data_IF_669586389335
#
_entry.id   IF_669586389335
#
_cell.length_a   1.000
_cell.length_b   1.000
_cell.length_c   1.000
_cell.angle_alpha   90.00
_cell.angle_beta   90.00
_cell.angle_gamma   90.00
#
_symmetry.space_group_name_H-M   'P 1'
#
loop_
_entity.id
_entity.type
_entity.pdbx_description
1 polymer ?
#
# COMPACT_ATOMS: atom_id res chain seq x y z
N UNK A 1 11.77 -3.73 13.18
CA UNK A 1 10.33 -4.43 11.99
C UNK A 1 9.72 -3.74 12.42
N UNK A 2 9.07 -3.20 11.27
CA UNK A 2 7.55 -2.36 12.23
C UNK A 2 6.54 -3.37 10.53
N UNK A 3 5.49 -3.49 10.58
CA UNK A 3 4.48 -3.65 9.94
C UNK A 3 3.97 -2.61 8.54
N UNK A 4 3.99 -3.47 7.83
CA UNK A 4 3.61 -2.41 6.68
C UNK A 4 1.98 -1.68 6.65
N UNK A 5 1.59 -0.57 6.87
CA UNK A 5 0.36 0.05 7.47
C UNK A 5 -0.79 -0.64 6.45
N UNK A 6 -1.83 -1.05 6.93
CA UNK A 6 -3.21 -1.54 7.33
C UNK A 6 -4.46 -0.78 7.18
N UNK A 7 -4.21 0.18 7.74
CA UNK A 7 -5.65 1.18 7.99
C UNK A 7 -5.16 2.71 7.65
N UNK A 8 -6.07 3.07 7.26
CA UNK A 8 -6.06 4.57 6.36
C UNK A 8 -5.58 5.57 7.23
N UNK A 9 -5.51 5.44 8.91
CA UNK A 9 -5.33 6.46 10.12
C UNK A 9 -4.17 5.87 10.14
N UNK A 10 -3.79 4.91 10.03
CA UNK A 10 -1.86 4.83 10.60
C UNK A 10 -1.02 5.59 10.17
N UNK A 11 0.12 6.21 10.63
CA UNK A 11 1.04 7.06 9.97
C UNK A 11 1.76 6.48 8.67
N UNK A 12 2.26 7.60 7.62
CA UNK A 12 2.67 6.84 6.56
C UNK A 12 4.13 6.75 7.09
N UNK A 13 4.56 5.76 6.80
CA UNK A 13 6.24 5.35 6.97
C UNK A 13 7.07 5.78 6.42
N UNK A 14 7.12 6.33 5.01
CA UNK A 14 7.72 6.67 3.93
C UNK A 14 7.60 8.28 3.72
N UNK A 15 6.65 8.80 3.04
CA UNK A 15 6.31 10.23 2.77
C UNK A 15 4.63 10.60 2.05
N UNK A 16 3.70 9.62 2.50
CA UNK A 16 2.14 10.04 2.19
C UNK A 16 1.27 11.02 2.64
N UNK A 17 2.51 11.51 3.44
CA UNK A 17 1.16 12.79 3.79
C UNK A 17 2.47 13.88 3.50
N UNK A 18 3.39 14.17 3.28
CA UNK A 18 3.89 15.41 1.95
C UNK A 18 3.20 14.97 0.78
N UNK A 19 3.07 13.81 0.29
CA UNK A 19 2.25 14.04 -0.99
C UNK A 19 1.00 14.43 -1.33
N UNK A 20 0.00 14.39 -0.37
CA UNK A 20 -1.13 15.30 0.37
C UNK A 20 -0.78 16.50 0.38
N UNK A 21 0.01 17.22 0.79
CA UNK A 21 0.53 18.57 0.92
C UNK A 21 0.69 19.12 -0.16
N UNK A 22 1.47 18.34 -1.13
CA UNK A 22 2.19 18.95 -2.63
C UNK A 22 0.80 18.86 -3.25
N UNK A 23 -0.11 17.85 -3.39
CA UNK A 23 -0.86 17.98 -4.08
C UNK A 23 -2.39 19.26 -3.75
N UNK A 24 -2.53 19.50 -2.84
CA UNK A 24 -3.18 20.34 -1.96
C UNK A 24 -3.04 21.43 -2.27
N UNK A 25 -1.49 21.66 -2.17
CA UNK A 25 -1.14 23.09 -2.38
C UNK A 25 -1.09 23.49 -4.01
N UNK A 26 -0.75 22.84 -4.34
CA UNK A 26 -1.11 22.69 -6.34
C UNK A 26 -2.98 22.97 -6.79
N UNK A 27 -3.64 22.67 -5.30
CA UNK A 27 -5.33 22.75 -6.22
C UNK A 27 -5.26 21.48 -6.81
N UNK A 28 -4.75 20.51 -6.58
CA UNK A 28 -5.09 18.69 -7.45
C UNK A 28 -6.04 18.24 -6.91
N UNK A 29 -7.13 17.91 -7.28
CA UNK A 29 -7.66 16.72 -6.39
C UNK A 29 -7.73 15.59 -6.36
N UNK A 30 -7.79 15.43 -6.05
CA UNK A 30 -6.66 13.43 -5.98
C UNK A 30 -7.75 12.71 -5.54
N UNK A 31 -8.83 12.76 -4.43
CA UNK A 31 -9.63 12.17 -3.88
C UNK A 31 -10.21 11.23 -4.38
N UNK A 32 -10.95 11.68 -6.01
CA UNK A 32 -11.47 10.61 -6.77
C UNK A 32 -10.53 9.28 -7.32
N UNK A 33 -9.45 9.67 -7.57
CA UNK A 33 -8.60 9.25 -8.21
C UNK A 33 -8.01 8.42 -7.12
N UNK A 34 -8.08 8.12 -5.89
CA UNK A 34 -7.70 7.73 -4.87
C UNK A 34 -8.52 6.67 -4.64
N UNK A 35 -9.39 7.11 -4.39
CA UNK A 35 -11.14 6.30 -4.43
C UNK A 35 -11.21 4.80 -5.60
N UNK A 36 -11.23 5.61 -6.70
CA UNK A 36 -11.29 4.44 -7.89
C UNK A 36 -10.34 3.37 -7.62
N UNK A 37 -8.52 4.14 -7.31
CA UNK A 37 -7.92 2.67 -7.03
C UNK A 37 -7.86 2.05 -6.19
N UNK A 38 -8.42 2.44 -5.01
CA UNK A 38 -8.98 2.19 -3.93
C UNK A 38 -9.96 0.91 -3.98
N UNK A 39 -11.09 1.08 -4.76
CA UNK A 39 -11.92 0.07 -5.49
C UNK A 39 -11.37 -0.90 -6.49
N UNK A 40 -10.91 -0.68 -7.17
CA UNK A 40 -10.19 -1.44 -8.37
C UNK A 40 -9.31 -2.53 -6.95
N UNK A 41 -8.56 -2.26 -6.26
CA UNK A 41 -8.07 -3.26 -5.25
C UNK A 41 -8.52 -3.90 -4.76
N UNK A 42 -9.38 -3.15 -3.86
CA UNK A 42 -10.81 -4.28 -3.11
C UNK A 42 -10.99 -5.55 -4.57
N UNK A 43 -11.55 -5.08 -5.54
CA UNK A 43 -12.45 -6.16 -6.29
C UNK A 43 -11.23 -6.77 -6.80
N UNK A 44 -9.92 -6.28 -7.02
CA UNK A 44 -8.96 -7.66 -7.23
C UNK A 44 -8.34 -8.46 -6.12
N UNK A 45 -7.92 -7.65 -5.05
CA UNK A 45 -8.07 -8.92 -4.08
C UNK A 45 -8.89 -9.81 -3.08
N UNK A 46 -10.27 -9.60 -3.59
CA UNK A 46 -11.58 -10.62 -3.70
C UNK A 46 -11.03 -11.88 -3.92
N UNK A 47 -9.82 -12.08 -4.64
CA UNK A 47 -9.89 -13.75 -5.28
C UNK A 47 -8.41 -14.77 -4.32
N UNK A 48 -7.94 -13.62 -3.84
CA UNK A 48 -6.91 -13.81 -2.96
C UNK A 48 -7.38 -14.79 -1.56
N UNK A 49 -7.27 -16.26 -1.74
CA UNK A 49 -7.75 -17.36 -0.60
C UNK A 49 -7.22 -16.84 0.52
N UNK A 50 -8.41 -17.12 1.43
CA UNK A 50 -8.07 -17.32 2.79
C UNK A 50 -6.38 -18.29 3.30
N UNK A 51 -5.85 -18.06 4.01
CA UNK A 51 -4.29 -18.34 4.27
C UNK A 51 -3.64 -18.06 3.46
N UNK A 52 -3.22 -17.70 2.55
CA UNK A 52 -2.13 -17.05 1.68
C UNK A 52 -1.34 -16.78 2.53
N UNK A 53 -1.22 -15.95 3.03
CA UNK A 53 -0.05 -15.78 4.48
C UNK A 53 -0.43 -16.27 5.83
N UNK A 54 0.20 -17.23 6.20
CA UNK A 54 0.11 -18.04 7.52
C UNK A 54 0.93 -18.14 8.14
N UNK A 55 0.95 -17.94 9.38
CA UNK A 55 2.83 -18.65 10.41
C UNK A 55 1.96 -19.89 11.15
N UNK A 56 1.51 -20.99 11.39
CA UNK A 56 1.03 -21.90 11.90
C UNK A 56 -0.29 -21.77 12.21
N UNK A 57 -0.70 -21.24 13.20
CA UNK A 57 -2.10 -21.36 13.36
C UNK A 57 -2.67 -19.95 12.81
N UNK A 58 -2.07 -18.88 12.53
CA UNK A 58 -2.00 -17.42 12.87
C UNK A 58 -2.21 -17.27 11.31
N UNK A 59 -3.13 -17.00 10.57
CA UNK A 59 -3.92 -16.13 9.49
C UNK A 59 -3.51 -15.05 9.07
N UNK A 60 -2.57 -14.33 8.70
CA UNK A 60 -2.22 -12.87 7.98
C UNK A 60 -2.82 -12.18 6.89
N UNK A 61 -3.65 -13.12 5.64
CA UNK A 61 -4.03 -12.58 4.83
C UNK A 61 -4.62 -11.27 4.29
N UNK A 62 -5.25 -11.23 5.58
CA UNK A 62 -6.55 -9.97 5.68
C UNK A 62 -5.36 -8.87 5.90
N UNK A 63 -4.69 -8.84 6.90
CA UNK A 63 -3.91 -7.50 7.07
C UNK A 63 -2.60 -7.16 6.27
N UNK A 64 -2.64 -8.29 4.89
CA UNK A 64 -1.92 -8.50 4.01
C UNK A 64 -2.28 -7.56 2.86
N UNK A 65 -3.47 -8.13 2.68
CA UNK A 65 -5.05 -7.38 1.76
C UNK A 65 -4.45 -5.92 2.15
N UNK A 66 -5.12 -5.91 3.39
CA UNK A 66 -5.09 -4.72 3.66
C UNK A 66 -4.31 -3.38 3.73
N UNK A 67 -2.84 -3.94 3.43
CA UNK A 67 -1.39 -3.30 3.13
C UNK A 67 -0.94 -3.02 1.88
N UNK A 68 -1.88 -4.62 1.04
CA UNK A 68 -1.78 -4.07 0.11
C UNK A 68 -2.84 -2.64 -0.46
N UNK A 69 -3.78 -2.16 -0.09
CA UNK A 69 -4.86 -1.49 -0.27
C UNK A 69 -4.21 0.21 -0.09
N UNK A 70 -3.25 -0.38 0.99
CA UNK A 70 -2.90 1.07 1.27
C UNK A 70 -1.61 1.56 0.74
N UNK A 71 -0.56 0.93 0.25
CA UNK A 71 0.31 1.12 -0.91
C UNK A 71 -0.29 1.55 -2.05
N UNK A 72 -1.35 0.96 -2.68
CA UNK A 72 -2.45 1.20 -4.01
C UNK A 72 -2.29 2.88 -3.55
N UNK A 73 -2.84 3.04 -2.92
CA UNK A 73 -3.29 4.56 -2.46
C UNK A 73 -2.34 5.81 -2.07
N UNK A 74 -0.97 4.94 -1.90
CA UNK A 74 -0.15 6.09 -1.20
C UNK A 74 0.58 5.74 -2.96
N UNK A 75 0.86 4.97 -3.80
CA UNK A 75 1.14 4.37 -5.07
C UNK A 75 0.76 6.04 -6.07
N UNK A 76 -0.74 5.57 -5.60
CA UNK A 76 -1.64 6.42 -6.51
C UNK A 76 -1.20 8.48 -6.48
N UNK A 77 -0.77 8.65 -5.23
CA UNK A 77 -0.43 9.62 -4.80
C UNK A 77 1.10 10.24 -5.47
N UNK A 78 2.14 8.98 -5.30
CA UNK A 78 2.82 9.44 -6.06
C UNK A 78 3.04 9.40 -7.57
N UNK A 79 2.21 8.61 -7.85
CA UNK A 79 1.89 8.58 -9.52
C UNK A 79 1.40 10.05 -9.94
N UNK A 80 -0.01 10.54 -9.08
CA UNK A 80 -0.34 11.71 -9.59
C UNK A 80 0.68 13.26 -9.55
N UNK A 81 1.38 13.23 -8.50
CA UNK A 81 2.81 14.27 -8.06
C UNK A 81 3.83 13.78 -9.40
N UNK A 82 3.74 12.55 -10.40
CA UNK A 82 4.71 12.45 -10.64
C UNK A 82 6.33 11.88 -10.17
N UNK A 83 6.12 11.58 -9.24
CA UNK A 83 7.10 11.15 -8.48
C UNK A 83 6.93 9.66 -7.83
N UNK A 84 6.67 8.83 -8.74
CA UNK A 84 7.02 7.19 -8.38
C UNK A 84 8.12 6.84 -7.84
N UNK A 85 7.72 6.35 -6.75
CA UNK A 85 9.38 5.72 -6.11
C UNK A 85 8.37 4.43 -4.91
N UNK A 86 8.67 4.66 -3.70
CA UNK A 86 8.65 3.44 -2.51
C UNK A 86 7.39 2.78 -2.79
N UNK A 87 6.49 3.64 -2.61
CA UNK A 87 4.84 2.87 -2.82
C UNK A 87 4.30 2.20 -3.93
N UNK A 88 5.20 2.86 -5.28
CA UNK A 88 4.65 2.22 -6.71
C UNK A 88 5.57 0.82 -6.65
N UNK A 89 6.89 0.76 -6.26
CA UNK A 89 7.93 -0.14 -6.25
C UNK A 89 7.28 -1.21 -5.04
N UNK A 90 6.76 -1.28 -4.03
CA UNK A 90 5.86 -1.88 -3.17
C UNK A 90 4.65 -2.87 -4.14
N UNK A 91 4.22 -1.79 -4.54
CA UNK A 91 2.91 -2.39 -5.49
C UNK A 91 3.55 -3.28 -6.82
N UNK A 92 4.48 -2.94 -7.49
CA UNK A 92 4.88 -3.82 -8.46
C UNK A 92 5.10 -5.22 -7.63
N UNK A 93 5.74 -5.56 -6.49
CA UNK A 93 6.33 -6.59 -5.70
C UNK A 93 4.40 -6.83 -5.65
N UNK A 94 3.60 -6.47 -4.96
CA UNK A 94 2.44 -7.39 -4.75
C UNK A 94 1.95 -7.61 -6.39
N UNK A 95 2.00 -6.84 -7.25
CA UNK A 95 1.65 -7.42 -8.84
C UNK A 95 2.25 -8.55 -9.40
N UNK A 96 3.41 -8.91 -9.11
CA UNK A 96 4.43 -10.44 -9.16
C UNK A 96 3.96 -11.33 -8.15
N UNK A 97 2.52 -10.94 -7.11
CA UNK A 97 2.17 -12.05 -6.57
C UNK A 97 2.97 -12.38 -5.28
N UNK A 98 4.17 -11.71 -4.92
CA UNK A 98 4.73 -11.35 -3.94
C UNK A 98 4.06 -10.69 -2.69
N UNK A 99 4.30 -11.12 -1.55
CA UNK A 99 3.22 -10.21 0.00
C UNK A 99 4.34 -9.54 0.72
N UNK A 100 4.99 -8.06 0.53
CA UNK A 100 5.82 -7.62 1.40
C UNK A 100 4.73 -7.24 2.94
N UNK A 101 5.14 -7.17 3.84
CA UNK A 101 4.41 -7.85 5.04
C UNK A 101 4.96 -6.77 6.62
N UNK A 102 6.36 -6.39 5.97
CA UNK A 102 6.53 -5.41 6.48
C UNK A 102 8.29 -4.25 6.14
N UNK A 103 8.62 -3.74 7.23
CA UNK A 103 9.65 -2.33 6.98
C UNK A 103 10.82 -2.92 7.56
N UNK A 104 12.00 -2.48 7.43
CA UNK A 104 12.95 -3.03 8.09
C UNK A 104 13.54 -1.43 8.53
N UNK A 105 14.06 -0.84 9.41
CA UNK A 105 14.38 0.10 9.75
C UNK A 105 15.29 1.47 8.50
N UNK A 106 16.13 0.45 7.75
CA UNK A 106 17.09 1.27 6.51
C UNK A 106 15.87 0.62 5.55
N UNK A 107 14.81 0.77 5.51
CA UNK A 107 13.45 0.97 4.28
C UNK A 107 13.56 -0.10 3.20
N UNK A 108 14.08 -1.07 4.03
CA UNK A 108 13.96 -2.55 3.09
C UNK A 108 12.65 -3.39 3.31
N UNK A 109 12.12 -3.78 2.51
CA UNK A 109 10.37 -4.52 2.60
C UNK A 109 11.23 -5.96 2.67
N UNK A 110 10.42 -6.20 3.72
CA UNK A 110 10.65 -8.01 4.07
C UNK A 110 9.38 -8.22 3.31
N UNK A 111 9.22 -9.38 2.12
CA UNK A 111 8.48 -10.65 1.83
C UNK A 111 8.38 -11.67 2.31
N UNK A 112 6.85 -12.23 2.71
CA UNK A 112 6.62 -13.75 3.17
C UNK A 112 6.74 -14.23 2.14
#
# INVERSE_FOLDING_TARGET
MDWLPSSRDQPDPIHGEHLRTILKDNGTAYQQEVMASYKLALKSLRVVPDRTIFSGANDFTQAAKDSAIYCVRMATLEVLNAQPNFWLDALMIYHEGNWPCGLLPDGTLVVF
#
